data_IF_079534947002
#
_entry.id   IF_079534947002
#
_cell.length_a   1.000
_cell.length_b   1.000
_cell.length_c   1.000
_cell.angle_alpha   90.00
_cell.angle_beta   90.00
_cell.angle_gamma   90.00
#
_symmetry.space_group_name_H-M   'P 1'
#
loop_
_entity.id
_entity.type
_entity.pdbx_description
1 polymer ?
#
# COMPACT_ATOMS: atom_id res chain seq x y z
N UNK A 1 5.25 1.84 22.66
CA UNK A 1 5.73 1.90 21.21
C UNK A 1 4.96 1.45 20.34
N UNK A 2 5.20 1.56 19.27
CA UNK A 2 4.61 1.97 18.22
C UNK A 2 4.34 0.28 17.24
N UNK A 3 3.06 -0.13 16.99
CA UNK A 3 3.53 -1.89 16.69
C UNK A 3 4.02 -1.82 15.32
N UNK A 4 4.66 -2.71 14.94
CA UNK A 4 5.25 -2.84 13.65
C UNK A 4 4.21 -3.46 13.52
N UNK A 5 4.06 -3.22 11.66
CA UNK A 5 2.81 -3.40 10.49
C UNK A 5 3.38 -4.08 9.15
N UNK A 6 2.91 -5.07 9.17
CA UNK A 6 2.74 -5.28 7.31
C UNK A 6 1.29 -5.13 6.74
N UNK A 7 1.29 -4.15 5.60
CA UNK A 7 -0.08 -4.17 5.02
C UNK A 7 0.10 -4.70 3.80
N UNK A 8 -0.64 -6.04 3.47
CA UNK A 8 -0.85 -6.58 2.37
C UNK A 8 -2.43 -6.41 1.70
N UNK A 9 -2.06 -5.99 0.65
CA UNK A 9 -3.63 -4.96 0.18
C UNK A 9 -4.03 -5.22 -1.11
N UNK A 10 -5.22 -5.54 -2.04
CA UNK A 10 -5.58 -5.14 -3.16
C UNK A 10 -6.21 -3.93 -3.63
N UNK A 11 -5.46 -3.07 -4.59
CA UNK A 11 -5.79 -1.70 -4.53
C UNK A 11 -7.63 -1.47 -5.16
N UNK A 12 -7.80 -1.13 -4.26
CA UNK A 12 -9.49 -0.60 -4.41
C UNK A 12 -9.11 0.38 -3.73
N UNK A 13 -10.41 1.21 -3.55
CA UNK A 13 -10.92 2.32 -3.26
C UNK A 13 -10.99 2.57 -0.89
N UNK A 14 -11.13 1.31 -0.85
CA UNK A 14 -10.94 1.44 0.62
C UNK A 14 -9.32 0.92 0.78
N UNK A 15 -8.77 0.06 0.91
CA UNK A 15 -7.23 -0.22 0.66
C UNK A 15 -6.41 1.19 1.06
N UNK A 16 -6.95 2.03 -0.35
CA UNK A 16 -6.59 3.20 -0.12
C UNK A 16 -6.68 4.40 1.38
N UNK A 17 -8.01 3.93 1.48
CA UNK A 17 -8.12 4.78 2.83
C UNK A 17 -7.42 4.13 4.18
N UNK A 18 -7.25 2.47 4.04
CA UNK A 18 -6.54 1.61 5.29
C UNK A 18 -5.33 2.26 5.01
N UNK A 19 -4.41 2.07 4.32
CA UNK A 19 -2.82 2.63 3.82
C UNK A 19 -2.68 4.25 4.49
N UNK A 20 -3.64 5.30 4.37
CA UNK A 20 -3.53 6.76 4.53
C UNK A 20 -3.63 6.32 5.92
N UNK A 21 -4.88 5.53 6.93
CA UNK A 21 -4.86 5.88 7.76
C UNK A 21 -3.77 5.09 9.17
N UNK A 22 -3.28 4.29 8.62
CA UNK A 22 -2.28 3.64 8.96
C UNK A 22 -0.60 4.35 8.61
N UNK A 23 -0.46 5.06 7.85
CA UNK A 23 0.37 5.60 8.00
C UNK A 23 0.26 7.31 8.61
N UNK A 24 -0.79 7.57 8.71
CA UNK A 24 -1.46 8.80 9.73
C UNK A 24 -1.27 8.33 11.59
N UNK A 25 -1.12 6.95 11.77
CA UNK A 25 -1.01 7.02 13.22
C UNK A 25 -0.11 6.59 13.49
N UNK A 26 0.25 7.34 14.68
CA UNK A 26 1.65 7.32 15.45
C UNK A 26 1.65 5.85 16.09
N UNK A 27 1.02 5.41 16.28
CA UNK A 27 0.89 3.87 17.00
C UNK A 27 1.32 3.22 15.77
N UNK A 28 1.42 2.67 15.20
CA UNK A 28 1.59 1.96 13.98
C UNK A 28 3.42 2.11 13.30
N UNK A 29 3.81 1.72 12.92
CA UNK A 29 4.80 1.32 12.07
C UNK A 29 5.17 0.59 11.01
N UNK A 30 4.28 1.20 10.37
CA UNK A 30 4.60 0.35 8.61
C UNK A 30 5.90 -0.05 8.27
N UNK A 31 6.36 -1.07 8.13
CA UNK A 31 7.51 -1.62 7.32
C UNK A 31 7.15 -1.78 6.19
N UNK A 32 6.11 -2.33 5.71
CA UNK A 32 6.11 -2.68 3.96
C UNK A 32 4.57 -2.61 3.61
N UNK A 33 4.41 -1.91 2.23
CA UNK A 33 3.13 -2.24 1.72
C UNK A 33 3.16 -3.22 0.82
N UNK A 34 2.49 -4.47 0.22
CA UNK A 34 2.62 -5.10 -0.41
C UNK A 34 0.55 -4.98 -0.98
N UNK A 35 1.26 -5.52 -2.12
CA UNK A 35 -0.55 -5.44 -2.88
C UNK A 35 -0.30 -7.27 -3.78
N UNK A 36 -1.32 -7.82 -3.99
CA UNK A 36 -1.78 -8.66 -4.85
C UNK A 36 -2.64 -8.34 -6.06
N UNK A 37 -2.65 -8.86 -6.95
CA UNK A 37 -3.31 -8.81 -8.57
C UNK A 37 -4.24 -9.43 -8.49
N UNK A 38 -5.53 -8.94 -7.25
CA UNK A 38 -6.63 -9.95 -7.26
C UNK A 38 -7.63 -9.38 -8.48
N UNK A 39 -8.73 -8.49 -8.69
CA UNK A 39 -10.12 -8.71 -9.24
C UNK A 39 -9.38 -7.65 -10.74
N UNK A 40 -8.07 -7.06 -10.33
CA UNK A 40 -7.45 -6.00 -11.70
C UNK A 40 -6.24 -6.47 -12.19
N UNK A 41 -5.57 -6.05 -13.24
CA UNK A 41 -4.92 -6.48 -13.91
C UNK A 41 -3.57 -5.93 -13.21
N UNK A 42 -2.57 -6.46 -12.93
CA UNK A 42 -1.38 -6.20 -12.02
C UNK A 42 -0.35 -4.89 -12.54
N UNK A 43 -1.18 -4.34 -13.42
CA UNK A 43 -0.47 -2.95 -14.44
C UNK A 43 -1.21 -2.22 -13.75
N UNK A 44 -2.79 -2.00 -13.59
CA UNK A 44 -3.14 -1.09 -12.93
C UNK A 44 -3.69 -0.73 -11.70
N UNK A 45 -3.07 -2.09 -10.59
CA UNK A 45 -2.84 -1.99 -9.49
C UNK A 45 -1.78 -1.43 -8.97
N UNK A 46 -0.80 -1.77 -10.14
CA UNK A 46 0.44 -1.38 -9.73
C UNK A 46 0.20 0.69 -9.48
N UNK A 47 -0.18 1.22 -10.88
CA UNK A 47 -0.39 2.21 -11.03
C UNK A 47 -1.03 3.16 -9.90
N UNK A 48 -2.74 2.11 -9.17
CA UNK A 48 -3.09 2.64 -8.74
C UNK A 48 -2.32 3.01 -7.42
N UNK A 49 -1.17 1.74 -6.85
CA UNK A 49 -0.40 2.26 -5.33
C UNK A 49 0.54 3.10 -5.66
N UNK A 50 0.97 3.12 -6.50
CA UNK A 50 1.96 4.82 -6.96
C UNK A 50 1.54 5.52 -7.25
N UNK A 51 0.31 6.03 -7.97
CA UNK A 51 -0.54 6.96 -7.92
C UNK A 51 -0.67 7.78 -6.14
N UNK A 52 -0.84 6.87 -5.10
CA UNK A 52 -1.48 6.90 -3.75
C UNK A 52 -0.28 7.21 -3.39
N UNK A 53 0.97 6.66 -3.22
CA UNK A 53 2.27 6.74 -2.63
C UNK A 53 2.79 8.33 -3.09
N UNK A 54 2.56 8.82 -4.38
CA UNK A 54 2.70 9.74 -4.84
C UNK A 54 2.20 11.33 -4.31
N UNK A 55 0.93 10.60 -3.90
CA UNK A 55 -0.34 11.82 -2.96
C UNK A 55 -0.11 11.75 -1.48
N UNK A 56 0.63 10.81 -1.39
CA UNK A 56 1.45 10.74 -0.01
C UNK A 56 2.48 10.77 0.26
N UNK A 57 2.91 11.72 -0.72
CA UNK A 57 5.01 12.08 -0.53
C UNK A 57 5.69 11.61 0.25
N UNK A 58 5.57 9.78 -0.08
CA UNK A 58 5.94 8.72 0.63
C UNK A 58 6.61 8.24 -0.74
N UNK A 59 7.76 8.45 -1.01
CA UNK A 59 8.67 8.13 -2.51
C UNK A 59 9.37 7.04 -2.16
N UNK A 60 9.28 6.42 -1.19
CA UNK A 60 10.53 4.86 -0.46
C UNK A 60 10.04 3.61 -0.42
N UNK A 61 8.51 3.59 -1.50
CA UNK A 61 8.07 2.37 -1.63
C UNK A 61 8.40 1.73 -3.24
N UNK A 62 9.04 0.77 -3.21
CA UNK A 62 9.05 -0.04 -4.43
C UNK A 62 8.07 -0.77 -4.89
N UNK A 63 7.38 -1.21 -5.86
CA UNK A 63 5.74 -2.01 -6.24
C UNK A 63 6.97 -3.49 -6.62
N UNK A 64 6.79 -4.35 -5.90
CA UNK A 64 6.91 -5.33 -6.52
C UNK A 64 6.10 -6.47 -6.84
N UNK A 65 5.89 -7.27 -8.12
CA UNK A 65 5.19 -8.11 -8.48
C UNK A 65 5.13 -9.34 -7.53
N UNK A 66 4.58 -9.57 -6.89
CA UNK A 66 3.79 -11.22 -7.11
C UNK A 66 3.53 -11.82 -7.82
N UNK A 67 4.37 -12.75 -8.72
CA UNK A 67 3.60 -13.48 -9.25
C UNK A 67 2.75 -14.27 -8.26
N UNK A 68 1.63 -14.55 -8.39
CA UNK A 68 0.82 -16.09 -8.04
C UNK A 68 1.66 -17.35 -8.81
#
# INVERSE_FOLDING_TARGET
MALPIILDCDPGHDDAIAIVLALASPELDVKAITSSAGNQTPEKTLRNVLRMLTLLQRPGYSGGRRRA
#
